data_IF_978213654185
#
_entry.id   IF_978213654185
#
_cell.length_a   1.000
_cell.length_b   1.000
_cell.length_c   1.000
_cell.angle_alpha   90.00
_cell.angle_beta   90.00
_cell.angle_gamma   90.00
#
_symmetry.space_group_name_H-M   'P 1'
#
loop_
_entity.id
_entity.type
_entity.pdbx_description
1 polymer ?
#
# COMPACT_ATOMS: atom_id res chain seq x y z
N UNK A 1 10.55 -3.88 31.08
CA UNK A 1 11.21 -2.91 30.26
C UNK A 1 9.92 -2.70 29.64
N UNK A 2 10.30 -1.58 28.65
CA UNK A 2 9.13 -1.51 28.06
C UNK A 2 10.07 -1.84 26.60
N UNK A 3 9.25 -2.55 26.13
CA UNK A 3 9.58 -3.73 24.74
C UNK A 3 9.24 -2.12 23.88
N UNK A 4 10.23 -2.21 22.57
CA UNK A 4 10.03 -1.57 21.66
C UNK A 4 8.90 -2.20 20.61
N UNK A 5 7.35 -1.38 20.53
CA UNK A 5 6.57 -1.59 19.51
C UNK A 5 6.52 -0.89 18.15
N UNK A 6 6.36 -1.43 17.24
CA UNK A 6 5.30 -0.84 16.02
C UNK A 6 4.34 -0.60 16.04
N UNK A 7 3.50 0.35 15.55
CA UNK A 7 2.22 1.08 14.99
C UNK A 7 2.07 0.59 13.95
N UNK A 8 1.18 -0.49 13.55
CA UNK A 8 1.14 -0.71 12.07
C UNK A 8 -0.13 -0.75 11.80
N UNK A 9 -0.39 -0.46 10.36
CA UNK A 9 -2.17 -0.65 10.25
C UNK A 9 -1.99 -1.75 8.85
N UNK A 10 -3.02 -1.95 8.45
CA UNK A 10 -3.42 -2.94 7.64
C UNK A 10 -4.70 -2.31 6.91
N UNK A 11 -5.33 -2.39 5.48
CA UNK A 11 -6.40 -1.78 5.11
C UNK A 11 -7.20 -3.02 4.28
N UNK A 12 -8.36 -3.19 4.46
CA UNK A 12 -9.09 -4.21 3.41
C UNK A 12 -9.87 -3.31 2.94
N UNK A 13 -11.07 -3.76 1.56
CA UNK A 13 -12.34 -2.80 0.96
C UNK A 13 -13.12 -3.30 1.90
N UNK A 14 -13.94 -2.78 2.32
CA UNK A 14 -15.06 -3.11 2.71
C UNK A 14 -16.36 -3.79 2.02
N UNK A 15 -16.82 -4.52 2.16
CA UNK A 15 -17.53 -5.17 1.62
C UNK A 15 -18.92 -5.75 3.11
N UNK A 16 -19.92 -5.28 2.39
CA UNK A 16 -21.30 -5.51 3.11
C UNK A 16 -21.54 -7.03 4.19
N UNK A 17 -21.09 -8.21 3.45
CA UNK A 17 -20.79 -9.39 4.24
C UNK A 17 -19.41 -9.91 4.55
N UNK A 18 -18.29 -8.65 4.24
CA UNK A 18 -17.36 -9.43 4.98
C UNK A 18 -16.75 -9.35 6.52
N UNK A 19 -16.86 -10.47 7.39
CA UNK A 19 -16.64 -10.42 8.83
C UNK A 19 -15.20 -9.91 8.50
N UNK A 20 -15.47 -9.25 9.97
CA UNK A 20 -14.23 -8.39 10.43
C UNK A 20 -12.96 -9.60 10.97
N UNK A 21 -12.16 -9.51 10.57
CA UNK A 21 -10.58 -10.38 10.76
C UNK A 21 -10.31 -9.97 11.90
N UNK A 22 -10.21 -10.97 13.18
CA UNK A 22 -10.15 -11.47 14.14
C UNK A 22 -8.27 -11.69 14.51
N UNK A 23 -8.06 -12.24 13.24
CA UNK A 23 -6.45 -12.75 13.23
C UNK A 23 -6.28 -12.87 11.34
N UNK A 24 -5.15 -12.49 11.57
CA UNK A 24 -4.39 -12.58 10.39
C UNK A 24 -2.96 -13.50 10.38
N UNK A 25 -3.33 -14.43 9.64
CA UNK A 25 -2.44 -15.17 9.08
C UNK A 25 -1.63 -14.77 8.05
N UNK A 26 0.27 -15.22 8.13
CA UNK A 26 1.12 -15.06 6.66
C UNK A 26 0.61 -15.95 5.76
N UNK A 27 0.99 -15.56 4.65
CA UNK A 27 0.26 -16.03 3.97
C UNK A 27 1.30 -15.02 2.17
N UNK A 28 1.14 -15.87 1.45
CA UNK A 28 1.68 -15.56 0.21
C UNK A 28 0.55 -14.20 -0.55
N UNK A 29 1.00 -12.91 -0.82
CA UNK A 29 0.04 -12.00 -1.21
C UNK A 29 -0.69 -12.69 -2.62
N UNK A 30 -1.40 -12.74 -3.17
CA UNK A 30 -2.40 -12.97 -4.57
C UNK A 30 -2.02 -12.51 -5.70
N UNK A 31 -2.03 -10.97 -5.52
CA UNK A 31 -1.26 -9.95 -6.25
C UNK A 31 0.12 -9.31 -5.65
N UNK A 32 0.72 -9.18 -7.03
CA UNK A 32 2.38 -8.97 -6.59
C UNK A 32 3.14 -8.17 -7.36
N UNK A 33 4.23 -7.22 -7.09
CA UNK A 33 4.83 -6.42 -8.59
C UNK A 33 5.65 -7.56 -9.01
N UNK A 34 6.19 -7.23 -9.87
CA UNK A 34 7.53 -7.53 -10.87
C UNK A 34 8.31 -7.58 -10.35
N UNK A 35 9.22 -9.27 -10.26
CA UNK A 35 10.30 -8.86 -8.97
C UNK A 35 10.49 -9.38 -7.40
N UNK A 36 9.21 -9.16 -7.39
CA UNK A 36 8.68 -9.43 -5.29
C UNK A 36 9.12 -10.66 -5.31
N UNK A 37 9.19 -11.05 -4.04
CA UNK A 37 9.37 -12.27 -3.62
C UNK A 37 7.93 -13.77 -3.37
N UNK A 38 7.85 -14.10 -4.30
CA UNK A 38 6.61 -15.21 -4.25
C UNK A 38 6.66 -16.21 -3.29
N UNK A 39 7.86 -16.49 -2.21
CA UNK A 39 7.72 -17.78 -1.62
C UNK A 39 7.44 -17.36 -0.21
N UNK A 40 7.67 -15.94 0.54
CA UNK A 40 7.14 -15.65 1.87
C UNK A 40 6.14 -15.42 2.07
N UNK A 41 5.55 -16.24 2.69
CA UNK A 41 4.40 -15.79 3.74
C UNK A 41 4.42 -14.31 4.59
N UNK A 42 3.37 -13.62 4.33
CA UNK A 42 3.86 -12.31 5.22
C UNK A 42 1.89 -11.98 5.42
N UNK A 43 2.44 -10.87 6.17
CA UNK A 43 0.77 -9.76 6.45
C UNK A 43 1.65 -8.52 6.42
N UNK A 44 1.47 -7.95 5.14
CA UNK A 44 1.81 -6.61 4.34
C UNK A 44 1.20 -5.11 5.38
N UNK A 45 1.53 -4.95 5.53
CA UNK A 45 1.57 -3.75 6.79
C UNK A 45 2.23 -2.36 6.48
N UNK A 46 1.35 -0.76 6.73
CA UNK A 46 2.56 -0.10 7.14
C UNK A 46 2.03 0.69 7.73
N UNK A 47 2.92 1.73 8.00
CA UNK A 47 2.83 3.18 9.24
C UNK A 47 1.78 3.88 8.94
N UNK A 48 0.82 3.78 8.01
CA UNK A 48 0.06 4.69 7.87
C UNK A 48 -1.09 4.33 6.58
N UNK A 49 -2.40 4.55 6.72
CA UNK A 49 -3.85 4.23 5.81
C UNK A 49 -2.99 4.62 4.31
N UNK A 50 -2.49 5.73 4.25
CA UNK A 50 -2.02 6.39 2.84
C UNK A 50 -0.98 5.11 2.33
N UNK A 51 0.14 5.00 3.06
CA UNK A 51 1.06 4.09 2.43
C UNK A 51 0.17 2.60 1.93
N UNK A 52 -0.60 2.00 3.24
CA UNK A 52 -1.52 0.76 2.57
C UNK A 52 -2.04 1.08 1.48
N UNK A 53 -2.98 2.39 1.00
CA UNK A 53 -3.69 2.43 0.08
C UNK A 53 -2.44 2.12 -1.42
N UNK A 54 -1.53 3.02 -1.07
CA UNK A 54 -0.27 3.00 -2.46
C UNK A 54 0.03 1.66 -2.60
N UNK A 55 0.00 0.72 -1.84
CA UNK A 55 0.46 -0.57 -1.30
C UNK A 55 -0.47 -1.86 -2.06
N UNK A 56 -1.68 -1.11 -2.10
CA UNK A 56 -3.23 -2.73 -2.85
C UNK A 56 -3.63 -1.62 -3.81
N UNK A 57 -3.05 -2.76 -4.77
CA UNK A 57 -3.09 -2.51 -6.66
C UNK A 57 -4.77 -1.96 -6.42
N UNK A 58 -5.33 -2.69 -6.18
CA UNK A 58 -7.26 -2.67 -6.29
C UNK A 58 -7.15 -0.91 -6.21
N UNK A 59 -7.07 -0.52 -4.65
CA UNK A 59 -6.90 0.42 -4.39
C UNK A 59 -6.20 1.80 -4.79
N UNK A 60 -5.48 1.70 -5.24
CA UNK A 60 -4.34 2.17 -6.33
C UNK A 60 -4.92 2.66 -7.89
N UNK A 61 -5.65 1.32 -8.12
CA UNK A 61 -6.07 1.84 -9.74
C UNK A 61 -7.35 3.12 -9.29
N UNK A 62 -7.92 3.25 -8.10
CA UNK A 62 -9.38 4.14 -8.23
C UNK A 62 -8.62 5.47 -7.16
N UNK A 63 -7.61 5.27 -6.55
CA UNK A 63 -7.21 6.45 -5.85
C UNK A 63 -5.78 7.12 -6.67
N UNK A 64 -5.35 6.68 -7.73
CA UNK A 64 -4.51 7.66 -8.56
C UNK A 64 -5.03 7.96 -9.82
N UNK A 65 -6.36 7.25 -10.30
CA UNK A 65 -6.98 8.37 -11.70
C UNK A 65 -6.33 7.34 -12.51
N UNK A 66 -5.71 6.47 -12.60
CA UNK A 66 -5.53 5.58 -13.67
C UNK A 66 -5.92 5.09 -14.60
N UNK A 67 -7.56 5.41 -14.24
CA UNK A 67 -9.21 5.28 -14.66
C UNK A 67 -9.37 5.43 -16.34
N UNK A 68 -8.40 6.28 -16.93
CA UNK A 68 -8.93 7.38 -18.02
C UNK A 68 -8.70 6.68 -19.43
N UNK A 69 -7.97 5.21 -19.04
CA UNK A 69 -8.03 4.72 -20.81
C UNK A 69 -7.52 2.80 -19.89
N UNK A 70 -7.82 2.59 -19.24
CA UNK A 70 -7.98 1.31 -18.98
C UNK A 70 -9.61 0.89 -18.39
N UNK A 71 -10.36 -0.05 -19.60
CA UNK A 71 -11.58 -0.50 -19.57
C UNK A 71 -11.94 -1.09 -18.32
N UNK A 72 -12.13 -0.53 -16.95
CA UNK A 72 -12.60 -0.78 -15.72
C UNK A 72 -13.52 -2.02 -15.86
N UNK A 73 -14.32 -2.00 -16.78
CA UNK A 73 -15.37 -3.16 -16.94
C UNK A 73 -14.57 -4.54 -16.86
N UNK A 74 -13.51 -4.26 -17.34
CA UNK A 74 -12.43 -5.84 -17.71
C UNK A 74 -12.03 -5.90 -16.14
N UNK A 75 -11.65 -5.26 -15.57
CA UNK A 75 -10.68 -5.84 -14.16
C UNK A 75 -11.81 -5.81 -13.10
N UNK A 76 -12.64 -5.20 -12.65
CA UNK A 76 -12.93 -5.04 -11.74
C UNK A 76 -14.79 -4.98 -11.61
N UNK A 77 -15.21 -5.24 -13.03
CA UNK A 77 -16.45 -6.42 -12.97
C UNK A 77 -17.69 -5.14 -12.68
N UNK A 78 -18.80 -5.28 -13.43
CA UNK A 78 -19.49 -4.03 -14.06
C UNK A 78 -20.26 -3.58 -12.78
N UNK A 79 -20.26 -4.21 -11.08
CA UNK A 79 -20.63 -3.75 -10.07
C UNK A 79 -19.74 -2.22 -9.76
N UNK A 80 -18.20 -2.10 -10.53
CA UNK A 80 -17.14 -1.31 -9.93
C UNK A 80 -17.36 0.19 -10.91
N UNK A 81 -18.18 -0.27 -12.01
CA UNK A 81 -17.95 1.20 -12.70
C UNK A 81 -18.74 2.54 -12.80
N UNK A 82 -19.87 1.81 -12.18
CA UNK A 82 -20.56 2.89 -11.25
C UNK A 82 -20.28 3.46 -10.38
N UNK A 83 -19.72 3.00 -9.71
CA UNK A 83 -18.65 3.86 -8.33
C UNK A 83 -17.90 5.05 -9.03
N UNK A 84 -17.25 4.60 -9.83
CA UNK A 84 -15.95 5.48 -10.56
C UNK A 84 -16.24 6.61 -11.44
N UNK A 85 -17.80 6.43 -11.90
CA UNK A 85 -18.31 7.90 -12.70
C UNK A 85 -19.03 9.18 -11.32
N UNK A 86 -19.00 8.60 -10.67
CA UNK A 86 -19.15 9.84 -9.78
C UNK A 86 -18.59 10.70 -9.23
N UNK A 87 -18.03 11.64 -9.66
CA UNK A 87 -16.92 12.85 -9.06
C UNK A 87 -16.63 12.43 -7.42
N UNK A 88 -17.45 12.05 -6.57
CA UNK A 88 -17.96 12.63 -5.30
C UNK A 88 -17.60 11.10 -4.63
N UNK A 89 -17.07 9.91 -5.22
CA UNK A 89 -17.27 8.50 -4.70
C UNK A 89 -15.72 8.16 -4.03
N UNK A 90 -15.76 8.14 -2.37
CA UNK A 90 -14.71 7.32 -1.72
C UNK A 90 -14.74 6.34 -1.36
N UNK A 91 -13.81 5.30 -1.37
CA UNK A 91 -13.74 3.93 -1.35
C UNK A 91 -13.67 3.75 0.16
N UNK A 92 -14.88 3.01 1.04
CA UNK A 92 -14.52 2.60 2.09
C UNK A 92 -13.16 1.71 2.03
N UNK A 93 -12.59 1.67 3.40
CA UNK A 93 -12.10 0.85 3.98
C UNK A 93 -12.05 0.45 5.90
N UNK A 94 -11.72 -1.08 5.67
CA UNK A 94 -11.72 -1.22 7.14
C UNK A 94 -10.09 -1.03 7.19
N UNK A 95 -9.59 -0.29 8.59
CA UNK A 95 -8.05 -0.24 8.95
C UNK A 95 -7.94 -0.91 10.24
N UNK A 96 -7.43 -2.10 9.88
CA UNK A 96 -6.52 -3.08 10.99
C UNK A 96 -5.58 -2.30 11.84
N UNK A 97 -5.47 -2.20 13.61
CA UNK A 97 -4.54 -1.12 13.59
C UNK A 97 -3.92 -2.32 14.23
N UNK A 98 -2.67 -2.84 14.84
CA UNK A 98 -1.56 -3.39 14.98
C UNK A 98 -0.56 -2.98 15.88
N UNK A 99 -0.38 -3.01 17.27
CA UNK A 99 0.83 -2.96 18.44
C UNK A 99 1.33 -4.47 18.32
N UNK A 100 3.01 -4.68 17.56
CA UNK A 100 3.85 -5.60 17.46
C UNK A 100 4.76 -5.53 18.12
N UNK A 101 5.48 -6.44 18.32
CA UNK A 101 6.54 -6.72 18.74
C UNK A 101 7.86 -6.41 17.71
N UNK A 102 9.00 -5.67 18.16
CA UNK A 102 9.60 -5.36 16.81
C UNK A 102 10.46 -6.36 16.39
N UNK A 103 10.30 -7.95 17.16
CA UNK A 103 11.67 -8.91 16.49
C UNK A 103 10.69 -9.75 15.55
N UNK A 104 9.49 -9.34 15.57
CA UNK A 104 8.41 -10.77 14.57
C UNK A 104 8.12 -9.57 13.00
N UNK A 105 8.56 -8.84 12.99
CA UNK A 105 8.54 -7.55 12.24
C UNK A 105 9.96 -7.35 11.09
N UNK A 106 9.35 -7.63 9.86
CA UNK A 106 10.75 -7.29 8.90
C UNK A 106 10.12 -5.43 8.46
N UNK A 107 10.92 -5.09 8.64
CA UNK A 107 11.04 -3.35 8.41
C UNK A 107 11.19 -3.27 7.01
N UNK A 108 10.50 -1.93 6.52
CA UNK A 108 10.74 -1.93 5.41
C UNK A 108 12.19 -1.89 4.90
N UNK A 109 13.25 -1.03 5.76
CA UNK A 109 14.36 -1.11 5.79
C UNK A 109 15.02 -2.33 5.21
N UNK A 110 15.19 -3.39 6.03
CA UNK A 110 15.07 -4.89 5.76
C UNK A 110 15.06 -5.68 4.71
N UNK A 111 13.72 -5.14 4.22
CA UNK A 111 12.88 -5.45 2.91
C UNK A 111 13.52 -5.20 1.58
N UNK A 112 13.94 -4.06 1.78
CA UNK A 112 14.29 -2.57 0.78
C UNK A 112 16.14 -3.57 0.66
N UNK A 113 16.74 -3.77 1.68
CA UNK A 113 18.13 -4.41 1.90
C UNK A 113 18.22 -5.66 1.06
N UNK A 114 17.34 -6.57 1.14
CA UNK A 114 17.07 -7.78 1.30
C UNK A 114 17.11 -8.17 -0.64
N UNK A 115 15.93 -6.88 -0.98
CA UNK A 115 15.74 -6.75 -2.15
C UNK A 115 14.34 -7.56 -2.83
N UNK A 116 13.32 -7.75 -1.64
CA UNK A 116 12.44 -8.57 -1.74
C UNK A 116 11.06 -7.70 -2.20
N UNK A 117 10.90 -6.52 -1.90
CA UNK A 117 10.10 -5.83 -2.76
C UNK A 117 10.44 -4.42 -3.43
N UNK A 118 10.45 -4.64 -4.92
CA UNK A 118 10.94 -3.12 -5.50
C UNK A 118 10.43 -1.88 -4.85
N UNK A 119 9.41 -1.91 -4.20
CA UNK A 119 8.43 -0.44 -4.37
C UNK A 119 7.96 -0.30 -3.15
N UNK A 120 9.08 -0.84 -1.93
CA UNK A 120 8.82 -0.74 -0.33
C UNK A 120 9.52 0.60 0.09
N UNK A 121 9.85 1.14 -0.44
CA UNK A 121 9.91 2.74 -0.28
C UNK A 121 8.79 3.66 -0.76
N UNK A 122 8.30 2.99 -1.16
CA UNK A 122 6.83 3.87 -1.85
C UNK A 122 6.03 3.48 -0.51
N UNK A 123 5.78 2.49 -0.33
CA UNK A 123 4.79 1.54 0.40
C UNK A 123 5.26 1.71 1.76
N UNK A 124 5.87 1.97 2.14
CA UNK A 124 7.17 1.49 3.57
C UNK A 124 6.48 0.61 4.12
N UNK A 125 6.30 0.05 3.30
CA UNK A 125 5.57 -1.79 3.53
C UNK A 125 6.70 -2.62 4.90
N UNK A 126 6.06 -2.79 5.85
CA UNK A 126 6.52 -3.74 6.79
C UNK A 126 5.70 -5.37 6.67
N UNK A 127 6.49 -6.13 6.86
CA UNK A 127 6.16 -7.62 6.86
C UNK A 127 5.96 -8.34 8.63
N UNK A 128 4.78 -8.54 8.89
CA UNK A 128 4.61 -9.20 10.08
C UNK A 128 4.88 -11.05 9.48
N UNK A 129 5.50 -11.92 10.20
CA UNK A 129 6.18 -13.18 9.85
C UNK A 129 5.15 -14.25 10.75
N UNK A 130 4.94 -13.89 11.82
CA UNK A 130 4.04 -14.64 12.53
C UNK A 130 2.25 -14.28 12.82
N UNK A 131 1.53 -14.97 13.05
CA UNK A 131 0.20 -14.63 13.72
C UNK A 131 -0.23 -13.65 13.91
N UNK A 132 -1.40 -12.57 13.77
CA UNK A 132 -1.27 -11.26 14.81
C UNK A 132 -2.48 -11.12 14.22
N UNK A 133 -3.20 -10.38 16.11
CA UNK A 133 -4.29 -9.71 16.11
C UNK A 133 -4.46 -8.32 16.22
N UNK A 134 -5.58 -7.50 15.63
CA UNK A 134 -5.62 -6.55 15.29
C UNK A 134 -5.60 -5.96 16.76
N UNK A 135 -5.28 -4.62 17.28
CA UNK A 135 -5.86 -3.87 18.78
C UNK A 135 -6.79 -3.67 18.43
N UNK A 136 -6.91 -2.65 17.92
CA UNK A 136 -8.56 -2.16 17.23
C UNK A 136 -8.62 -2.23 15.55
N UNK A 137 -9.80 -2.08 15.17
CA UNK A 137 -10.83 -1.93 13.61
C UNK A 137 -11.22 -0.15 13.82
N UNK A 138 -11.15 0.11 12.80
CA UNK A 138 -11.85 1.45 12.44
C UNK A 138 -12.65 1.24 10.87
N UNK A 139 -12.92 2.54 10.75
CA UNK A 139 -13.07 2.33 9.28
C UNK A 139 -12.70 4.09 8.74
N UNK A 140 -12.25 3.86 6.84
CA UNK A 140 -12.32 5.30 6.57
C UNK A 140 -13.04 5.21 5.16
N UNK A 141 -13.01 6.57 4.89
CA UNK A 141 -13.45 6.63 3.42
C UNK A 141 -11.85 7.56 3.22
N UNK A 142 -11.36 6.55 1.83
CA UNK A 142 -10.61 6.97 1.16
C UNK A 142 -11.09 7.94 -0.25
N UNK A 143 -10.30 9.27 -0.26
CA UNK A 143 -11.29 9.95 -1.60
C UNK A 143 -10.76 9.70 -2.65
N UNK A 144 -10.85 10.04 -3.41
CA UNK A 144 -10.48 9.92 -5.35
C UNK A 144 -9.04 11.05 -5.48
N UNK A 145 -8.34 9.97 -5.99
CA UNK A 145 -6.63 10.74 -6.24
C UNK A 145 -5.84 10.39 -4.63
N UNK A 146 -6.33 9.56 -3.85
CA UNK A 146 -5.76 9.49 -2.08
C UNK A 146 -5.48 10.76 -1.67
N UNK A 147 -6.37 11.65 -1.84
CA UNK A 147 -5.87 12.76 -0.86
C UNK A 147 -6.02 13.55 -0.12
N UNK A 148 -7.44 12.86 0.02
CA UNK A 148 -8.53 12.67 1.52
C UNK A 148 -8.76 11.16 2.20
N UNK A 149 -7.99 11.31 3.26
CA UNK A 149 -8.33 9.98 3.73
C UNK A 149 -9.17 10.57 5.26
N UNK A 150 -10.72 10.49 5.25
CA UNK A 150 -11.33 10.80 6.51
C UNK A 150 -11.53 9.11 7.28
N UNK A 151 -11.22 9.09 8.83
CA UNK A 151 -11.60 8.25 9.67
C UNK A 151 -13.54 8.40 9.80
N UNK A 152 -14.45 7.24 9.58
CA UNK A 152 -15.32 7.41 10.48
C UNK A 152 -15.45 7.26 11.72
N UNK A 153 -16.45 7.74 12.24
CA UNK A 153 -17.03 7.48 13.85
C UNK A 153 -17.58 6.56 14.17
N UNK A 154 -17.76 5.91 15.06
CA UNK A 154 -17.97 4.72 15.21
C UNK A 154 -19.53 4.99 15.66
N UNK A 155 -19.74 6.13 15.61
CA UNK A 155 -21.88 6.45 15.63
C UNK A 155 -21.95 6.61 13.89
N UNK A 156 -21.12 6.73 13.21
CA UNK A 156 -21.59 6.24 11.93
C UNK A 156 -21.19 4.87 11.43
N UNK A 157 -21.77 4.07 12.53
CA UNK A 157 -21.47 2.54 12.19
C UNK A 157 -22.03 2.15 10.75
N UNK A 158 -21.74 1.50 10.49
CA UNK A 158 -21.57 0.39 9.12
C UNK A 158 -23.31 -0.21 8.72
N UNK A 159 -23.80 -0.17 9.78
CA UNK A 159 -25.53 -0.52 9.71
C UNK A 159 -26.37 0.48 9.29
N UNK A 160 -25.79 1.20 9.20
CA UNK A 160 -26.26 2.64 8.03
C UNK A 160 -25.41 2.97 6.90
N UNK A 161 -25.09 2.48 6.40
CA UNK A 161 -23.60 2.90 5.52
C UNK A 161 -24.43 2.09 3.64
N UNK A 162 -25.05 1.02 4.36
CA UNK A 162 -25.86 0.42 2.98
C UNK A 162 -26.87 1.49 2.32
N UNK A 163 -27.46 2.35 3.10
CA UNK A 163 -27.97 3.29 2.25
C UNK A 163 -27.43 5.12 2.70
N UNK A 164 -26.53 5.10 3.03
CA UNK A 164 -25.69 6.77 3.37
C UNK A 164 -24.59 7.33 2.87
N UNK A 165 -24.05 6.35 2.16
CA UNK A 165 -22.88 6.78 0.94
C UNK A 165 -23.42 7.38 -0.21
N UNK A 166 -24.72 7.77 0.13
CA UNK A 166 -25.61 8.74 -1.19
C UNK A 166 -26.31 9.90 -0.59
N UNK A 167 -25.90 9.82 0.35
CA UNK A 167 -26.41 11.54 0.87
C UNK A 167 -26.03 11.90 2.54
N UNK A 168 -24.77 12.37 2.26
CA UNK A 168 -24.73 13.84 2.69
C UNK A 168 -24.30 14.88 2.42
N UNK A 169 -22.86 14.41 1.61
CA UNK A 169 -21.84 14.84 1.06
C UNK A 169 -22.74 15.63 -0.69
N UNK A 170 -22.87 15.32 -0.97
CA UNK A 170 -24.33 15.17 -1.99
C UNK A 170 -25.29 16.53 -1.94
N UNK A 171 -25.91 16.55 -1.29
CA UNK A 171 -27.05 17.26 -0.75
C UNK A 171 -26.27 18.35 -0.61
N UNK A 172 -25.56 19.11 0.21
CA UNK A 172 -25.36 20.09 1.22
C UNK A 172 -24.10 20.75 -0.18
N UNK A 173 -23.40 20.27 -1.13
CA UNK A 173 -22.52 20.73 -2.12
C UNK A 173 -23.05 21.27 -3.23
N UNK A 174 -24.58 20.36 -4.06
CA UNK A 174 -25.05 20.52 -5.16
C UNK A 174 -26.25 21.48 -5.75
N UNK A 175 -26.43 22.10 -4.44
CA UNK A 175 -27.23 23.33 -4.15
C UNK A 175 -26.49 24.66 -4.46
N UNK A 176 -25.34 25.25 -4.53
CA UNK A 176 -24.70 26.38 -4.79
C UNK A 176 -23.59 26.37 -5.69
N UNK A 177 -23.03 25.42 -6.38
CA UNK A 177 -22.31 25.70 -7.37
C UNK A 177 -22.45 25.20 -8.86
N UNK A 178 -22.47 26.42 -9.43
CA UNK A 178 -23.19 25.58 -11.01
C UNK A 178 -22.26 25.27 -11.83
N UNK A 179 -22.89 24.81 -12.80
CA UNK A 179 -22.45 24.89 -14.55
C UNK A 179 -21.10 26.03 -14.57
N UNK A 180 -20.00 25.19 -15.35
CA UNK A 180 -19.55 25.57 -16.47
C UNK A 180 -17.91 25.19 -16.65
N UNK A 181 -17.91 24.69 -17.62
CA UNK A 181 -16.60 23.85 -18.11
C UNK A 181 -16.31 22.19 -18.19
N UNK A 182 -17.50 21.99 -19.04
CA UNK A 182 -17.74 20.29 -19.33
C UNK A 182 -17.63 20.26 -20.92
N UNK A 183 -17.52 21.28 -22.01
CA UNK A 183 -17.48 21.35 -23.11
C UNK A 183 -16.54 21.13 -24.29
N UNK A 184 -15.17 19.79 -23.19
CA UNK A 184 -13.88 20.20 -24.17
C UNK A 184 -13.52 18.67 -23.68
N UNK A 185 -14.29 17.88 -23.03
CA UNK A 185 -13.55 16.22 -22.65
C UNK A 185 -14.65 15.58 -23.58
N UNK A 186 -15.60 15.59 -24.08
CA UNK A 186 -16.46 14.41 -24.29
C UNK A 186 -16.27 14.32 -26.19
N UNK A 187 -15.37 14.62 -26.12
CA UNK A 187 -14.94 13.79 -27.90
C UNK A 187 -14.49 12.43 -27.88
N UNK A 188 -15.58 11.88 -28.87
CA UNK A 188 -15.12 10.10 -28.64
C UNK A 188 -13.70 10.21 -29.50
N UNK A 189 -12.98 9.52 -28.88
CA UNK A 189 -11.80 9.24 -29.09
C UNK A 189 -11.09 7.66 -30.14
N UNK A 190 -10.65 7.66 -31.13
CA UNK A 190 -11.06 6.74 -31.80
C UNK A 190 -9.91 5.60 -31.30
N UNK A 191 -10.16 4.39 -31.81
CA UNK A 191 -9.10 3.32 -31.03
C UNK A 191 -7.72 3.39 -31.83
N UNK A 192 -7.21 4.15 -32.26
CA UNK A 192 -5.78 4.13 -32.89
C UNK A 192 -5.02 5.63 -31.76
N UNK A 193 -6.06 6.52 -31.74
CA UNK A 193 -6.40 8.08 -30.11
C UNK A 193 -5.32 6.95 -29.39
N UNK A 194 -6.60 6.13 -28.61
CA UNK A 194 -6.52 5.64 -27.51
C UNK A 194 -4.93 4.55 -27.31
N UNK A 195 -4.67 4.02 -28.44
CA UNK A 195 -3.42 3.25 -28.51
C UNK A 195 -2.33 4.02 -28.55
N UNK A 196 -2.27 5.00 -28.96
CA UNK A 196 -1.31 6.03 -28.53
C UNK A 196 -1.20 6.77 -26.93
N UNK A 197 -2.36 7.26 -26.76
CA UNK A 197 -2.55 7.71 -25.84
C UNK A 197 -1.77 7.09 -24.40
N UNK A 198 -2.34 5.54 -24.32
CA UNK A 198 -1.90 4.39 -23.25
C UNK A 198 -0.67 3.78 -23.59
N UNK A 199 -0.03 4.52 -25.13
CA UNK A 199 1.34 4.11 -25.00
C UNK A 199 2.32 5.48 -24.20
N UNK A 200 1.71 6.30 -24.14
CA UNK A 200 2.45 7.53 -23.86
C UNK A 200 2.55 7.37 -22.08
N UNK A 201 1.12 6.80 -21.89
CA UNK A 201 1.23 7.20 -19.90
C UNK A 201 1.46 5.81 -19.52
N UNK A 202 2.06 4.31 -20.52
CA UNK A 202 3.05 3.07 -19.72
C UNK A 202 4.43 4.22 -20.07
N UNK A 203 4.55 5.16 -21.30
CA UNK A 203 6.12 5.29 -21.57
C UNK A 203 6.18 6.92 -19.92
N UNK A 204 5.72 7.65 -19.59
CA UNK A 204 5.56 8.20 -18.20
C UNK A 204 5.75 7.12 -17.01
N UNK A 205 5.15 6.19 -17.07
CA UNK A 205 5.20 5.36 -16.32
C UNK A 205 6.31 4.46 -15.56
N UNK A 206 6.69 3.86 -16.83
CA UNK A 206 8.51 3.19 -17.15
C UNK A 206 9.28 4.69 -17.16
N UNK A 207 9.09 5.74 -16.95
CA UNK A 207 10.40 7.22 -16.79
C UNK A 207 10.34 6.93 -15.64
N UNK A 208 8.80 7.19 -14.64
CA UNK A 208 9.36 7.59 -13.12
C UNK A 208 9.78 6.42 -12.92
N UNK A 209 9.72 5.49 -12.69
CA UNK A 209 10.24 4.05 -12.30
C UNK A 209 11.86 4.00 -13.04
N UNK A 210 12.35 4.00 -14.00
CA UNK A 210 13.71 4.36 -14.58
C UNK A 210 14.31 5.63 -13.42
N UNK A 211 13.86 6.49 -13.06
CA UNK A 211 14.13 7.42 -12.30
C UNK A 211 14.40 7.63 -10.73
N UNK A 212 13.45 6.20 -10.21
CA UNK A 212 13.16 5.73 -8.94
C UNK A 212 13.99 4.58 -8.73
N UNK A 213 14.91 3.86 -10.07
CA UNK A 213 15.36 2.72 -9.80
C UNK A 213 16.85 3.57 -10.03
N UNK A 214 17.35 4.33 -10.52
CA UNK A 214 18.24 5.62 -10.59
C UNK A 214 18.74 5.99 -8.94
N UNK A 215 17.75 6.50 -8.60
CA UNK A 215 18.07 7.03 -7.17
C UNK A 215 18.26 6.02 -6.46
N UNK A 216 17.49 5.11 -6.27
CA UNK A 216 18.19 3.66 -5.64
C UNK A 216 19.64 3.08 -5.85
N UNK A 217 20.04 3.03 -7.18
CA UNK A 217 21.43 2.87 -7.16
C UNK A 217 22.31 3.96 -7.14
N UNK A 218 22.31 5.31 -6.53
CA UNK A 218 22.62 6.44 -6.13
C UNK A 218 22.90 6.42 -4.68
N UNK A 219 21.81 6.16 -3.90
CA UNK A 219 21.75 5.63 -2.39
C UNK A 219 22.44 4.27 -2.07
N UNK A 220 22.16 3.83 -2.90
CA UNK A 220 23.32 2.29 -2.58
C UNK A 220 24.58 2.54 -2.73
N UNK A 221 25.35 3.48 -3.42
CA UNK A 221 26.44 3.75 -3.66
C UNK A 221 27.35 4.76 -2.43
N UNK A 222 26.25 5.26 -1.82
CA UNK A 222 26.11 6.34 -0.41
C UNK A 222 26.44 5.29 0.77
N UNK A 223 25.49 4.55 0.63
CA UNK A 223 25.61 3.13 1.81
C UNK A 223 27.25 2.27 1.67
N UNK A 224 27.52 2.10 0.81
CA UNK A 224 28.44 1.23 0.74
C UNK A 224 30.00 1.84 0.43
N UNK A 225 29.92 3.35 0.41
CA UNK A 225 31.54 4.27 1.39
C UNK A 225 31.30 4.38 2.69
N UNK A 226 30.37 4.34 3.41
CA UNK A 226 30.47 5.27 4.87
C UNK A 226 30.46 4.09 6.14
N UNK A 227 31.08 2.90 5.63
CA UNK A 227 31.85 1.64 6.17
C UNK A 227 33.07 1.74 6.17
N UNK A 228 33.85 2.65 5.73
CA UNK A 228 35.25 1.85 5.50
C UNK A 228 35.18 0.72 6.78
N UNK A 229 35.31 -0.34 6.28
CA UNK A 229 36.16 -1.23 7.03
C UNK A 229 37.47 -1.16 7.76
N UNK A 230 37.33 -0.99 9.31
CA UNK A 230 38.52 -0.66 9.70
C UNK A 230 38.99 -2.31 9.97
N UNK A 231 39.82 -2.27 8.97
CA UNK A 231 40.92 -3.06 8.72
C UNK A 231 41.91 -3.47 10.22
N UNK A 232 40.96 -3.98 11.81
CA UNK A 232 41.92 -4.20 12.55
C UNK A 232 42.46 -5.10 12.39
N UNK A 233 43.74 -5.24 12.08
CA UNK A 233 44.72 -6.17 11.65
C UNK A 233 45.35 -6.59 13.18
N UNK A 234 44.42 -7.69 13.58
CA UNK A 234 44.41 -8.15 15.16
C UNK A 234 44.57 -10.21 14.74
N UNK A 235 45.52 -10.29 13.44
CA UNK A 235 45.60 -11.62 13.62
C UNK A 235 46.26 -12.17 15.24
N UNK A 236 45.45 -12.71 15.80
CA UNK A 236 45.22 -13.97 16.85
C UNK A 236 45.76 -14.77 16.61
N UNK A 237 47.03 -15.65 16.68
CA UNK A 237 46.89 -17.21 16.54
C UNK A 237 45.98 -17.68 17.26
N UNK A 238 45.32 -18.97 16.77
CA UNK A 238 44.66 -19.46 17.30
C UNK A 238 45.28 -20.47 18.63
N UNK A 239 45.01 -20.27 19.37
CA UNK A 239 45.89 -21.49 20.19
C UNK A 239 45.07 -22.27 20.46
N UNK A 240 45.69 -23.67 19.77
CA UNK A 240 44.81 -25.13 19.94
C UNK A 240 45.05 -25.38 21.53
N UNK A 241 44.11 -25.81 22.34
CA UNK A 241 44.57 -26.21 23.77
C UNK A 241 43.86 -26.01 24.72
N UNK A 242 42.99 -26.63 24.97
CA UNK A 242 42.78 -27.56 26.30
C UNK A 242 41.89 -28.88 26.65
N UNK A 243 42.45 -30.21 26.13
CA UNK A 243 41.25 -31.33 26.50
C UNK A 243 41.58 -31.33 28.38
N UNK A 244 40.79 -31.05 28.95
CA UNK A 244 40.99 -31.19 29.89
C UNK A 244 39.61 -31.17 31.12
N UNK A 245 38.47 -31.64 31.17
CA UNK A 245 37.39 -31.59 32.28
C UNK A 245 37.02 -33.05 32.91
N UNK A 246 37.10 -33.27 34.28
CA UNK A 246 37.18 -34.38 34.95
C UNK A 246 35.67 -34.68 35.06
N UNK A 247 35.21 -36.21 34.70
CA UNK A 247 34.11 -36.76 35.40
C UNK A 247 34.79 -37.14 37.01
#
# INVERSE_FOLDING_TARGET
MNQNRYHLMHIEQWKEDSAVIETFIPRIPPERADGEDDTIERVCTSTSIEKCAKAAPRICYVLFGMTEDINLFDLVGEEFHYFLESKESGMIVRVYHFEVPEHIVTSATSILERGLVPDVLTTDEHWILDAVQPTSVSYAVIGRNGNEIKMLKESESVDGLGVFVRCDVIDSYLFENRFSEQDELEKPMSREEAILFKNRIEEKYFKEVAIAQKRWEQEKKKMVVSHPVKDNGGVHPLQTGNPDLPF
#
